data_IF_469294160330
#
_entry.id   IF_469294160330
#
_cell.length_a   1.000
_cell.length_b   1.000
_cell.length_c   1.000
_cell.angle_alpha   90.00
_cell.angle_beta   90.00
_cell.angle_gamma   90.00
#
_symmetry.space_group_name_H-M   'P 1'
#
loop_
_entity.id
_entity.type
_entity.pdbx_description
1 polymer ?
#
# COMPACT_ATOMS: atom_id res chain seq x y z
N UNK A 1 7.45 -3.30 19.87
CA UNK A 1 6.37 -3.25 20.17
C UNK A 1 5.18 -4.43 20.70
N UNK A 2 4.81 -4.63 21.44
CA UNK A 2 4.09 -5.92 22.32
C UNK A 2 2.57 -5.53 21.32
N UNK A 3 2.47 -6.55 20.74
CA UNK A 3 0.73 -6.85 20.03
C UNK A 3 0.29 -7.81 20.43
N UNK A 4 0.61 -8.00 21.55
CA UNK A 4 -0.93 -9.34 22.09
C UNK A 4 -1.38 -8.43 23.14
N UNK A 5 -2.93 -8.88 23.09
CA UNK A 5 -3.66 -8.54 23.94
C UNK A 5 -3.74 -9.74 24.85
N UNK A 6 -3.41 -11.30 25.05
CA UNK A 6 -3.58 -12.25 25.70
C UNK A 6 -2.53 -12.24 26.90
N UNK A 7 -1.13 -11.97 26.29
CA UNK A 7 0.36 -12.57 26.93
C UNK A 7 0.95 -10.77 27.05
N UNK A 8 1.22 -10.41 28.26
CA UNK A 8 2.16 -9.43 28.73
C UNK A 8 3.63 -10.30 29.13
N UNK A 9 4.79 -9.75 28.62
CA UNK A 9 5.92 -10.08 28.62
C UNK A 9 6.06 -10.04 30.10
N UNK A 10 6.33 -11.15 31.10
CA UNK A 10 7.02 -11.35 32.14
C UNK A 10 7.97 -10.92 32.88
N UNK A 11 8.71 -11.25 31.73
CA UNK A 11 10.65 -11.30 31.57
C UNK A 11 11.06 -10.40 30.99
N UNK A 12 12.11 -9.48 31.58
CA UNK A 12 12.46 -8.08 30.59
C UNK A 12 13.32 -9.25 29.10
N UNK A 13 13.16 -8.41 28.59
CA UNK A 13 14.10 -8.45 27.28
C UNK A 13 15.19 -7.51 27.48
N UNK A 14 16.54 -8.54 27.60
CA UNK A 14 17.97 -7.71 27.79
C UNK A 14 18.44 -8.18 26.44
N UNK A 15 19.25 -6.98 26.17
CA UNK A 15 19.80 -7.02 24.79
C UNK A 15 21.11 -6.34 25.06
N UNK A 16 22.68 -6.49 24.99
CA UNK A 16 23.91 -6.42 25.43
C UNK A 16 23.71 -5.82 26.57
N UNK A 17 23.63 -6.48 27.48
CA UNK A 17 23.04 -6.15 29.05
C UNK A 17 22.07 -5.12 29.75
N UNK A 18 21.37 -4.73 28.69
CA UNK A 18 20.45 -3.52 28.86
C UNK A 18 19.09 -3.88 28.32
N UNK A 19 18.18 -3.49 29.66
CA UNK A 19 16.90 -3.98 29.36
C UNK A 19 15.92 -3.07 28.17
N UNK A 20 15.37 -4.17 27.41
CA UNK A 20 14.87 -3.35 26.48
C UNK A 20 13.19 -2.77 26.72
N UNK A 21 12.92 -1.31 26.74
CA UNK A 21 11.73 -0.74 26.72
C UNK A 21 10.83 -1.37 26.32
N UNK A 22 9.57 -1.10 26.38
CA UNK A 22 8.04 -1.96 26.01
C UNK A 22 7.70 -0.79 26.04
N UNK A 23 7.43 -0.56 24.30
CA UNK A 23 6.68 0.70 24.12
C UNK A 23 5.46 0.81 22.86
N UNK A 24 4.84 1.10 22.76
CA UNK A 24 3.38 1.29 22.58
C UNK A 24 3.47 1.35 20.97
N UNK A 25 4.55 2.59 20.32
CA UNK A 25 4.88 2.91 19.45
C UNK A 25 6.29 2.99 19.01
N UNK A 26 5.94 2.49 17.75
CA UNK A 26 7.62 2.74 17.52
C UNK A 26 7.69 3.49 15.88
N UNK A 27 9.10 4.21 15.61
CA UNK A 27 8.88 4.57 14.32
C UNK A 27 10.36 3.81 13.40
N UNK A 28 9.92 3.10 12.25
CA UNK A 28 11.03 2.12 11.78
C UNK A 28 10.83 2.33 10.39
N UNK A 29 11.96 2.68 9.71
CA UNK A 29 12.27 3.37 8.50
C UNK A 29 11.21 4.49 8.04
N UNK A 30 11.15 5.16 8.85
CA UNK A 30 9.97 6.47 8.46
C UNK A 30 8.57 5.70 8.78
N UNK A 31 8.12 4.75 9.20
CA UNK A 31 6.57 4.19 9.33
C UNK A 31 6.31 4.23 10.55
N UNK A 32 5.57 3.96 11.06
CA UNK A 32 4.96 3.92 12.42
C UNK A 32 4.69 3.27 12.59
N UNK A 33 4.33 2.37 13.60
CA UNK A 33 4.12 0.92 14.12
C UNK A 33 3.36 1.27 15.20
N UNK A 34 2.16 1.20 15.13
CA UNK A 34 1.52 0.91 16.86
C UNK A 34 1.14 -0.56 17.45
N UNK A 35 1.17 -0.67 18.87
CA UNK A 35 0.85 -1.83 19.56
C UNK A 35 -0.55 -2.23 18.79
N UNK A 36 -1.43 -1.45 18.29
CA UNK A 36 -2.73 -2.17 17.92
C UNK A 36 -2.42 -2.78 16.41
N UNK A 37 -1.27 -2.19 15.67
CA UNK A 37 -1.29 -2.28 14.84
C UNK A 37 -2.60 -1.71 13.18
N UNK A 38 -2.62 -0.52 14.33
CA UNK A 38 -3.62 0.24 13.25
C UNK A 38 -2.68 0.92 13.00
N UNK A 39 -3.73 1.64 11.32
CA UNK A 39 -2.33 2.26 10.45
C UNK A 39 -3.37 4.13 10.86
N UNK A 40 -3.64 4.35 11.64
CA UNK A 40 -4.06 6.21 11.76
C UNK A 40 -3.13 6.81 11.85
N UNK A 41 -2.10 6.45 13.06
CA UNK A 41 -0.83 7.07 13.16
C UNK A 41 -0.30 7.36 11.74
N UNK A 42 0.42 6.52 11.36
CA UNK A 42 1.22 6.25 10.02
C UNK A 42 0.62 7.29 8.88
N UNK A 43 -0.69 7.15 8.71
CA UNK A 43 -1.78 7.78 7.39
C UNK A 43 -1.50 9.45 8.30
N UNK A 44 -1.77 9.98 9.25
CA UNK A 44 -1.84 10.91 9.78
C UNK A 44 0.11 11.60 9.37
N UNK A 45 0.98 11.05 9.47
CA UNK A 45 1.96 10.55 9.45
C UNK A 45 2.19 11.86 8.10
N UNK A 46 1.89 10.57 6.91
CA UNK A 46 2.09 10.72 6.26
C UNK A 46 1.74 12.17 5.12
N UNK A 47 -0.03 12.36 5.51
CA UNK A 47 -0.46 13.06 4.97
C UNK A 47 0.00 14.42 5.81
N UNK A 48 0.90 14.31 6.84
CA UNK A 48 1.30 16.18 7.14
C UNK A 48 2.82 15.87 6.79
N UNK A 49 3.49 15.07 6.10
CA UNK A 49 4.33 15.03 5.68
C UNK A 49 4.51 15.69 4.11
N UNK A 50 3.44 15.12 3.09
CA UNK A 50 2.80 15.22 2.23
C UNK A 50 2.64 16.77 1.90
N UNK A 51 1.46 17.39 2.86
CA UNK A 51 1.08 18.52 2.76
C UNK A 51 2.23 19.57 2.96
N UNK A 52 3.04 19.15 4.17
CA UNK A 52 4.53 20.19 3.93
C UNK A 52 4.81 20.58 2.61
N UNK A 53 5.28 19.61 2.12
CA UNK A 53 6.05 19.34 0.27
C UNK A 53 4.86 19.53 -0.89
N UNK A 54 3.51 20.28 -0.26
CA UNK A 54 2.78 20.73 -1.30
C UNK A 54 2.73 22.54 -1.41
N UNK A 55 3.47 22.77 -0.24
CA UNK A 55 4.01 24.14 -0.83
C UNK A 55 5.01 24.65 -1.33
N UNK A 56 5.92 23.43 -2.11
CA UNK A 56 6.88 23.75 -2.88
C UNK A 56 5.99 23.23 -4.18
N UNK A 57 5.38 22.52 -4.51
CA UNK A 57 4.79 22.20 -6.09
C UNK A 57 3.81 24.06 -5.94
N UNK A 58 3.06 24.65 -5.10
CA UNK A 58 2.33 25.60 -4.75
C UNK A 58 3.22 26.72 -5.67
N UNK A 59 4.58 26.84 -4.57
CA UNK A 59 5.65 27.72 -5.28
C UNK A 59 5.92 27.86 -6.54
N UNK A 60 6.36 26.35 -7.09
CA UNK A 60 6.72 26.05 -8.60
C UNK A 60 5.62 26.44 -9.33
N UNK A 61 4.46 26.21 -9.32
CA UNK A 61 3.34 26.05 -10.37
C UNK A 61 2.96 27.88 -10.46
N UNK A 62 3.27 28.97 -10.21
CA UNK A 62 3.49 30.49 -9.85
C UNK A 62 4.36 30.72 -10.89
N UNK A 63 5.40 29.92 -11.59
CA UNK A 63 6.37 30.13 -12.43
C UNK A 63 6.47 29.16 -13.09
N UNK A 64 6.58 28.03 -13.07
CA UNK A 64 6.61 26.79 -13.97
C UNK A 64 4.62 26.82 -14.60
N UNK A 65 4.60 27.03 -16.20
CA UNK A 65 3.34 26.49 -16.54
C UNK A 65 3.18 25.51 -17.15
N UNK A 66 4.36 24.73 -17.63
CA UNK A 66 4.74 23.10 -17.92
C UNK A 66 3.77 22.51 -16.88
N UNK A 67 2.60 21.41 -17.21
CA UNK A 67 2.24 20.51 -16.24
C UNK A 67 2.80 19.48 -16.19
N UNK A 68 3.62 18.98 -16.80
CA UNK A 68 4.78 18.07 -17.09
C UNK A 68 5.72 17.56 -16.10
N UNK A 69 6.05 18.84 -15.95
CA UNK A 69 7.21 19.15 -15.22
C UNK A 69 6.47 19.51 -13.56
N UNK A 70 5.89 20.16 -13.06
CA UNK A 70 4.64 19.92 -11.97
C UNK A 70 4.76 18.78 -12.17
N UNK A 71 3.90 18.00 -12.42
CA UNK A 71 3.40 16.36 -12.20
C UNK A 71 4.52 15.70 -12.13
N UNK A 72 5.71 15.91 -12.35
CA UNK A 72 7.26 15.07 -12.10
C UNK A 72 7.41 15.41 -10.75
N UNK A 73 7.28 17.14 -10.27
CA UNK A 73 7.36 17.59 -8.94
C UNK A 73 6.38 16.91 -8.21
N UNK A 74 5.48 16.57 -7.93
CA UNK A 74 4.67 16.12 -7.65
C UNK A 74 4.80 14.03 -7.52
N UNK A 75 5.59 13.75 -8.35
CA UNK A 75 5.70 12.39 -7.87
C UNK A 75 6.87 12.51 -7.43
N UNK A 76 8.58 12.83 -7.40
CA UNK A 76 9.47 13.04 -6.55
C UNK A 76 9.12 13.74 -5.28
N UNK A 77 8.15 14.31 -4.77
CA UNK A 77 8.44 15.03 -3.83
C UNK A 77 7.19 14.69 -2.55
N UNK A 78 6.21 14.82 -3.73
CA UNK A 78 4.69 14.59 -2.95
C UNK A 78 4.06 13.06 -2.76
N UNK A 79 4.30 12.03 -3.89
CA UNK A 79 2.91 11.39 -4.57
C UNK A 79 4.72 9.80 -3.67
N UNK A 80 5.98 10.14 -3.90
CA UNK A 80 6.98 9.15 -2.70
C UNK A 80 6.85 8.91 -1.32
N UNK A 81 5.92 9.72 -0.75
CA UNK A 81 6.08 10.02 0.64
C UNK A 81 4.46 8.94 0.67
N UNK A 82 3.76 9.33 -0.15
CA UNK A 82 2.39 8.58 0.39
C UNK A 82 2.63 7.48 -0.69
N UNK A 83 3.60 6.82 -0.70
CA UNK A 83 3.79 5.15 -1.30
C UNK A 83 4.97 4.83 -0.70
N UNK A 84 5.07 5.41 0.58
CA UNK A 84 6.23 4.43 1.14
C UNK A 84 5.70 3.60 1.85
N UNK A 85 6.74 2.60 1.85
CA UNK A 85 6.07 1.02 2.60
C UNK A 85 4.58 0.68 2.69
N UNK A 86 4.22 1.15 1.32
CA UNK A 86 2.90 1.31 0.94
C UNK A 86 2.43 -0.60 1.03
N UNK A 87 3.42 -1.69 0.93
CA UNK A 87 2.67 -3.35 1.00
C UNK A 87 2.56 -3.02 2.28
N UNK A 88 3.06 -2.74 3.25
CA UNK A 88 3.12 -3.01 4.57
C UNK A 88 1.74 -2.66 5.35
N UNK A 89 0.94 -1.83 5.16
CA UNK A 89 -0.33 -0.85 5.51
C UNK A 89 -1.62 -0.94 4.57
N UNK A 90 -1.55 -0.38 3.43
CA UNK A 90 -2.50 -0.42 2.30
C UNK A 90 -3.86 -1.38 2.88
N UNK A 91 -3.65 -2.60 2.72
CA UNK A 91 -4.51 -3.75 2.83
C UNK A 91 -5.08 -3.14 4.21
N UNK A 92 -5.30 -2.83 5.06
CA UNK A 92 -5.16 -2.33 6.52
C UNK A 92 -6.16 -0.86 6.88
N UNK A 93 -5.75 -0.34 5.99
CA UNK A 93 -6.67 0.85 6.00
C UNK A 93 -8.08 1.01 6.03
N UNK A 94 -8.65 2.41 6.88
CA UNK A 94 -9.66 2.36 7.09
C UNK A 94 -10.37 3.25 6.05
N UNK A 95 -11.53 3.27 5.65
CA UNK A 95 -11.98 4.24 4.63
C UNK A 95 -11.87 5.63 4.67
N UNK A 96 -11.62 6.09 6.21
CA UNK A 96 -10.90 7.70 6.80
C UNK A 96 -9.44 7.49 5.73
N UNK A 97 -8.47 6.90 6.39
CA UNK A 97 -7.39 7.01 5.78
C UNK A 97 -7.13 6.90 4.57
N UNK A 98 -8.10 5.86 3.33
CA UNK A 98 -8.06 6.24 2.41
C UNK A 98 -8.12 7.12 1.39
N UNK A 99 -9.52 7.95 2.15
CA UNK A 99 -9.92 9.08 1.77
C UNK A 99 -9.25 10.42 2.18
N UNK A 100 -8.29 10.31 3.11
CA UNK A 100 -7.17 11.45 3.47
C UNK A 100 -6.19 11.13 2.67
N UNK A 101 -5.60 10.18 2.49
CA UNK A 101 -4.32 10.05 1.46
C UNK A 101 -4.83 10.74 0.04
N UNK A 102 -6.04 10.15 -0.51
CA UNK A 102 -6.79 10.35 -2.12
C UNK A 102 -6.85 12.14 -1.70
N UNK A 103 -7.00 13.03 -0.91
CA UNK A 103 -7.51 14.46 -0.56
C UNK A 103 -6.19 15.05 -1.39
N UNK A 104 -4.98 14.14 -0.25
CA UNK A 104 -3.86 15.24 -0.94
C UNK A 104 -3.12 14.92 -2.44
N UNK A 105 -3.64 13.76 -2.74
CA UNK A 105 -3.36 14.10 -4.59
C UNK A 105 -4.34 14.67 -5.28
N UNK A 106 -5.37 14.54 -4.69
CA UNK A 106 -6.77 15.85 -5.41
C UNK A 106 -6.21 17.43 -5.27
N UNK A 107 -5.38 17.67 -3.95
CA UNK A 107 -5.33 18.99 -3.79
C UNK A 107 -3.90 19.47 -4.73
N UNK A 108 -2.88 18.21 -4.76
CA UNK A 108 -1.67 18.30 -6.00
C UNK A 108 -2.31 18.80 -7.15
N UNK A 109 -3.37 17.61 -7.82
CA UNK A 109 -3.97 17.77 -8.75
C UNK A 109 -4.34 19.15 -9.21
N UNK A 110 -4.77 19.60 -8.34
CA UNK A 110 -6.11 21.06 -8.07
C UNK A 110 -4.97 22.03 -8.36
N UNK A 111 -3.19 22.32 -8.20
CA UNK A 111 -2.47 23.16 -8.21
C UNK A 111 -2.05 22.95 -9.67
N UNK A 112 -1.38 21.75 -10.12
CA UNK A 112 -1.22 21.68 -11.51
C UNK A 112 -2.05 22.08 -12.71
N UNK A 113 -3.00 21.61 -12.30
CA UNK A 113 -4.08 22.04 -13.21
C UNK A 113 -4.99 24.16 -13.12
N UNK A 114 -4.77 24.38 -11.99
CA UNK A 114 -5.32 25.78 -11.49
C UNK A 114 -6.84 25.81 -11.85
N UNK A 115 -6.18 26.72 -12.89
CA UNK A 115 -8.33 27.80 -12.60
C UNK A 115 -8.48 26.31 -14.37
N UNK A 116 -7.95 25.50 -14.75
CA UNK A 116 -8.27 24.41 -15.69
C UNK A 116 -9.15 23.34 -15.10
N UNK A 117 -8.75 23.64 -13.65
CA UNK A 117 -9.35 22.34 -12.60
C UNK A 117 -10.58 22.00 -13.13
N UNK A 118 -11.48 21.12 -13.69
CA UNK A 118 -12.98 20.25 -13.55
C UNK A 118 -13.63 19.53 -12.52
N UNK A 119 -12.71 18.05 -12.96
CA UNK A 119 -13.24 17.64 -11.96
C UNK A 119 -11.64 16.47 -11.81
N UNK A 120 -11.75 15.53 -10.63
CA UNK A 120 -10.94 14.69 -10.30
C UNK A 120 -10.53 14.07 -11.24
N UNK A 121 -11.77 12.95 -11.86
CA UNK A 121 -11.56 11.94 -12.68
C UNK A 121 -11.12 12.40 -13.53
N UNK A 122 -11.56 13.67 -14.70
CA UNK A 122 -11.26 13.75 -15.63
C UNK A 122 -9.27 14.26 -15.78
N UNK A 123 -9.56 15.16 -14.46
CA UNK A 123 -7.81 15.15 -14.93
C UNK A 123 -6.96 14.28 -14.48
N UNK A 124 -7.25 13.31 -13.25
CA UNK A 124 -6.04 12.36 -13.56
C UNK A 124 -6.17 11.38 -14.86
N UNK A 125 -7.06 11.43 -15.80
CA UNK A 125 -6.63 10.91 -17.42
C UNK A 125 -6.27 11.83 -18.18
N UNK A 126 -6.53 13.17 -18.24
CA UNK A 126 -5.69 13.82 -18.95
C UNK A 126 -4.08 13.92 -18.69
N UNK A 127 -3.49 13.83 -17.47
CA UNK A 127 -2.49 13.37 -17.02
C UNK A 127 -1.88 12.28 -17.06
N UNK A 128 -2.55 11.53 -17.42
CA UNK A 128 -2.44 9.77 -17.19
C UNK A 128 -1.79 9.54 -15.86
N UNK A 129 -2.50 9.91 -15.27
CA UNK A 129 -2.26 9.36 -13.24
C UNK A 129 -3.37 8.78 -13.00
N UNK A 130 -2.87 7.61 -12.75
CA UNK A 130 -4.06 6.98 -11.10
C UNK A 130 -4.38 7.24 -9.96
N UNK A 131 -5.32 6.81 -9.86
CA UNK A 131 -5.66 6.74 -8.04
C UNK A 131 -4.79 6.38 -7.20
N UNK A 132 -4.64 7.13 -6.06
CA UNK A 132 -3.12 6.45 -5.35
C UNK A 132 -3.70 5.37 -4.83
N UNK A 133 -4.65 4.61 -4.87
CA UNK A 133 -5.38 3.77 -4.39
C UNK A 133 -4.89 2.52 -5.05
N UNK A 134 -5.34 2.41 -6.54
CA UNK A 134 -4.64 2.19 -7.37
C UNK A 134 -3.79 1.70 -7.68
N UNK A 135 -2.98 2.82 -7.50
CA UNK A 135 -0.73 3.13 -7.46
C UNK A 135 -0.42 2.06 -6.21
N UNK A 136 -1.12 2.24 -5.00
CA UNK A 136 -0.85 1.02 -3.88
C UNK A 136 -1.26 -0.54 -4.23
N UNK A 137 -2.60 -0.66 -4.59
CA UNK A 137 -2.62 -1.88 -4.87
C UNK A 137 -1.91 -2.67 -5.79
N UNK A 138 -0.76 -1.75 -6.72
CA UNK A 138 -0.07 -2.04 -8.00
C UNK A 138 1.19 -2.40 -7.49
N UNK A 139 2.18 -1.60 -6.73
CA UNK A 139 3.10 -1.07 -5.86
C UNK A 139 2.61 -2.74 -4.57
N UNK A 140 1.69 -3.00 -4.48
CA UNK A 140 1.67 -4.06 -3.33
C UNK A 140 2.06 -5.42 -4.22
N UNK A 141 1.09 -5.73 -5.26
CA UNK A 141 1.45 -6.64 -6.43
C UNK A 141 3.19 -6.86 -6.99
N UNK A 142 3.37 -5.38 -7.14
CA UNK A 142 4.89 -5.36 -7.64
C UNK A 142 5.62 -5.98 -6.06
N UNK A 143 5.19 -6.27 -5.15
CA UNK A 143 6.29 -6.20 -3.95
C UNK A 143 5.79 -7.79 -3.46
N UNK A 144 5.06 -8.36 -3.79
CA UNK A 144 4.72 -9.51 -4.18
C UNK A 144 5.38 -10.49 -4.82
N UNK A 145 5.45 -10.08 -6.08
CA UNK A 145 5.68 -10.94 -7.18
C UNK A 145 7.40 -10.56 -6.66
N UNK A 146 7.77 -9.01 -6.68
CA UNK A 146 9.62 -9.21 -6.25
C UNK A 146 9.65 -10.38 -5.03
N UNK A 147 8.99 -10.71 -4.05
CA UNK A 147 9.30 -11.65 -2.76
C UNK A 147 9.22 -12.66 -3.21
N UNK A 148 8.75 -13.19 -4.66
CA UNK A 148 8.84 -14.98 -5.11
C UNK A 148 10.46 -15.16 -5.59
N UNK A 149 10.87 -13.77 -6.04
CA UNK A 149 12.54 -14.07 -5.94
C UNK A 149 13.39 -14.48 -5.23
N UNK A 150 12.49 -13.97 -3.64
CA UNK A 150 13.96 -14.11 -2.60
C UNK A 150 12.91 -15.14 -1.60
N UNK A 151 14.28 -16.17 -1.91
CA UNK A 151 14.33 -17.45 -1.05
C UNK A 151 13.48 -17.51 0.46
N UNK A 152 13.51 -16.54 1.38
CA UNK A 152 13.29 -16.18 2.47
C UNK A 152 12.27 -15.62 2.64
N UNK A 153 11.39 -15.11 1.45
CA UNK A 153 9.78 -14.96 1.02
C UNK A 153 9.52 -15.60 0.15
N UNK A 154 9.67 -16.77 -0.31
CA UNK A 154 8.89 -17.76 -1.33
C UNK A 154 7.88 -18.59 -0.05
N UNK A 155 8.00 -19.32 1.42
CA UNK A 155 7.02 -19.53 2.22
C UNK A 155 6.14 -18.69 2.10
N UNK A 156 6.16 -17.43 2.18
CA UNK A 156 4.73 -16.58 2.48
C UNK A 156 3.48 -17.29 1.22
N UNK A 157 4.12 -17.13 0.26
CA UNK A 157 2.90 -17.73 -1.02
C UNK A 157 3.50 -19.13 -1.50
N UNK A 158 2.65 -19.75 -0.80
CA UNK A 158 2.71 -21.55 -0.80
C UNK A 158 1.90 -21.88 -2.32
N UNK A 159 2.17 -22.44 -2.79
CA UNK A 159 1.30 -23.01 -4.59
C UNK A 159 0.31 -23.77 -3.91
N UNK A 160 -1.26 -23.45 -4.22
CA UNK A 160 -2.25 -24.14 -4.28
C UNK A 160 -2.35 -25.69 -4.55
N UNK A 161 -2.02 -26.67 -3.63
CA UNK A 161 -2.10 -28.33 -3.54
C UNK A 161 -3.39 -28.17 -3.84
N UNK A 162 -3.92 -29.15 -5.26
CA UNK A 162 -4.90 -29.81 -5.05
C UNK A 162 -5.52 -31.27 -4.96
N UNK A 163 -5.86 -30.76 -3.80
CA UNK A 163 -6.37 -32.18 -2.78
C UNK A 163 -7.42 -33.37 -3.62
N UNK A 164 -8.20 -32.81 -4.64
CA UNK A 164 -8.88 -33.53 -5.17
C UNK A 164 -8.74 -32.66 -7.53
N UNK A 165 -9.28 -33.78 -7.89
CA UNK A 165 -9.43 -33.83 -9.06
C UNK A 165 -10.22 -33.41 -10.24
N UNK A 166 -11.14 -32.66 -9.11
CA UNK A 166 -12.44 -31.66 -9.40
C UNK A 166 -11.72 -30.46 -10.30
N UNK A 167 -11.67 -30.05 -11.48
CA UNK A 167 -11.05 -28.59 -12.03
C UNK A 167 -12.47 -28.36 -11.95
N UNK A 168 -11.97 -27.52 -11.18
CA UNK A 168 -12.94 -26.26 -10.46
C UNK A 168 -12.49 -24.84 -11.42
N UNK A 169 -13.40 -24.30 -12.19
CA UNK A 169 -13.51 -23.10 -13.20
C UNK A 169 -12.42 -22.18 -12.24
N UNK A 170 -12.25 -21.86 -11.25
CA UNK A 170 -11.78 -20.81 -10.66
C UNK A 170 -10.03 -21.82 -9.79
N UNK A 171 -9.47 -22.29 -10.47
CA UNK A 171 -8.40 -22.48 -10.00
C UNK A 171 -7.46 -21.81 -9.20
N UNK A 172 -7.38 -21.14 -7.76
CA UNK A 172 -6.49 -20.70 -7.47
C UNK A 172 -4.96 -20.98 -7.81
N UNK A 173 -4.08 -20.19 -8.29
CA UNK A 173 -2.26 -20.42 -7.91
C UNK A 173 -1.90 -20.67 -7.01
N UNK A 174 -2.25 -19.20 -5.73
CA UNK A 174 -1.75 -19.53 -4.14
C UNK A 174 -2.37 -19.38 -3.38
N UNK A 175 -2.49 -20.44 -2.41
CA UNK A 175 -2.88 -20.91 -1.19
C UNK A 175 -2.83 -19.42 -0.10
N UNK A 176 -4.74 -18.93 0.08
CA UNK A 176 -4.78 -17.89 0.71
C UNK A 176 -4.57 -18.30 2.37
N UNK A 177 -4.08 -18.02 3.30
CA UNK A 177 -4.09 -17.95 4.65
C UNK A 177 -4.73 -17.91 4.92
N UNK A 178 -5.51 -19.41 6.08
CA UNK A 178 -7.01 -19.14 6.77
C UNK A 178 -6.44 -18.11 7.87
N UNK A 179 -7.51 -17.44 7.74
CA UNK A 179 -8.33 -16.23 8.79
C UNK A 179 -8.84 -16.07 10.03
N UNK A 180 -8.63 -16.40 11.50
CA UNK A 180 -9.25 -16.95 12.43
C UNK A 180 -9.42 -15.09 12.77
N UNK A 181 -9.19 -13.99 12.32
CA UNK A 181 -9.76 -12.64 13.10
C UNK A 181 -9.80 -12.13 11.43
N UNK A 182 -11.08 -11.14 11.73
CA UNK A 182 -10.86 -10.13 10.95
C UNK A 182 -9.69 -9.47 9.99
N UNK A 183 -8.67 -8.57 11.33
CA UNK A 183 -7.86 -8.37 11.22
C UNK A 183 -6.91 -8.86 10.26
N UNK A 184 -6.31 -10.26 11.06
CA UNK A 184 -5.52 -10.68 9.88
C UNK A 184 -6.27 -11.12 8.73
N UNK A 185 -7.20 -11.51 8.39
CA UNK A 185 -7.83 -11.14 6.75
C UNK A 185 -7.42 -9.99 6.18
N UNK A 186 -7.52 -8.45 7.11
CA UNK A 186 -6.96 -8.03 5.94
C UNK A 186 -5.49 -7.60 6.22
N UNK A 187 -4.55 -8.14 6.97
CA UNK A 187 -3.49 -8.00 6.92
C UNK A 187 -2.32 -8.43 5.78
N UNK A 188 -1.26 -8.00 5.27
CA UNK A 188 -0.10 -7.68 4.31
C UNK A 188 -0.43 -9.21 2.84
N UNK A 189 0.11 -10.15 4.02
CA UNK A 189 0.30 -11.13 3.38
C UNK A 189 -0.80 -11.86 3.05
N UNK A 190 -2.63 -12.37 3.47
CA UNK A 190 -2.99 -12.53 2.72
C UNK A 190 -3.67 -11.85 1.73
N UNK A 191 -3.55 -10.34 1.92
CA UNK A 191 -4.09 -9.56 0.88
C UNK A 191 -3.15 -9.70 -0.36
N UNK A 192 -1.42 -9.78 -0.24
CA UNK A 192 -1.23 -9.95 -1.17
C UNK A 192 -1.30 -11.17 -2.01
N UNK A 193 -1.55 -12.18 -2.00
CA UNK A 193 -1.85 -13.90 -2.03
C UNK A 193 -3.17 -13.41 -2.73
N UNK A 194 -4.28 -12.65 -2.23
CA UNK A 194 -5.31 -12.50 -2.71
C UNK A 194 -5.56 -11.83 -3.91
N UNK A 195 -4.36 -10.67 -4.06
CA UNK A 195 -3.96 -9.78 -5.56
C UNK A 195 -3.09 -10.97 -6.69
N UNK A 196 -2.33 -11.74 -6.27
CA UNK A 196 -1.44 -12.49 -6.83
C UNK A 196 -2.43 -13.61 -8.04
N UNK A 197 -3.76 -13.85 -6.85
CA UNK A 197 -4.62 -14.86 -7.59
C UNK A 197 -5.51 -14.10 -8.29
N UNK A 198 -5.86 -12.76 -8.11
CA UNK A 198 -6.56 -11.95 -8.89
C UNK A 198 -5.74 -11.63 -11.01
N UNK A 199 -4.23 -11.53 -10.01
CA UNK A 199 -4.02 -11.00 -11.49
C UNK A 199 -3.61 -12.35 -12.52
N UNK A 200 -3.18 -13.57 -11.99
CA UNK A 200 -3.43 -14.89 -12.34
C UNK A 200 -4.61 -14.92 -13.42
N UNK A 201 -5.46 -15.05 -12.64
CA UNK A 201 -6.90 -15.15 -13.40
C UNK A 201 -7.10 -14.36 -14.40
N UNK A 202 -6.74 -12.86 -14.33
CA UNK A 202 -6.83 -11.81 -15.37
C UNK A 202 -6.05 -12.06 -16.96
N UNK A 203 -4.65 -12.68 -16.23
CA UNK A 203 -4.06 -13.30 -17.69
C UNK A 203 -4.52 -14.51 -17.96
N UNK A 204 -5.00 -15.23 -17.73
CA UNK A 204 -5.78 -16.91 -18.26
C UNK A 204 -6.94 -16.27 -18.77
N UNK A 205 -7.44 -15.17 -18.54
CA UNK A 205 -9.02 -14.91 -19.31
C UNK A 205 -8.47 -14.23 -20.45
N UNK A 206 -7.56 -13.12 -20.68
CA UNK A 206 -6.42 -12.56 -21.90
C UNK A 206 -6.25 -13.75 -23.00
N UNK A 207 -5.41 -14.84 -22.24
CA UNK A 207 -5.39 -15.41 -23.47
C UNK A 207 -6.11 -16.68 -23.65
N UNK A 208 -7.47 -16.75 -23.29
CA UNK A 208 -8.36 -17.33 -23.93
C UNK A 208 -9.11 -16.64 -24.43
N UNK A 209 -9.39 -15.02 -24.48
CA UNK A 209 -10.08 -14.09 -26.06
C UNK A 209 -8.89 -14.28 -26.53
N UNK A 210 -7.35 -14.37 -26.78
CA UNK A 210 -6.57 -14.09 -27.98
C UNK A 210 -6.44 -15.74 -28.81
N UNK A 211 -6.95 -16.77 -28.11
CA UNK A 211 -6.91 -18.17 -28.98
C UNK A 211 -8.74 -18.41 -29.55
N UNK A 212 -9.39 -17.10 -29.57
CA UNK A 212 -10.79 -17.19 -30.50
C UNK A 212 -10.66 -16.02 -31.08
#
# INVERSE_FOLDING_TARGET
VNNSKKYQFTTDLVMNNQVLEIVTEAKLLGTYITSDLKWDKNTDFLVKEANKRMRLLHAASKFVKDKKILTQLYYTHIRCRLEQSAALWHSSLTLKNIIDLERVQKSAVRIIFGQRYESYSDTLKSLNIETLFERRERLCLRFAMKSLSVNNFKHLFPLYEKQHKMMSRSSLKYEVSKTSSKRYKVSTIPHLQRLMNKQAQLKKMEFRKLKL
#
